data_IF_979303200770
#
_entry.id   IF_979303200770
#
_cell.length_a   1.000
_cell.length_b   1.000
_cell.length_c   1.000
_cell.angle_alpha   90.00
_cell.angle_beta   90.00
_cell.angle_gamma   90.00
#
_symmetry.space_group_name_H-M   'P 1'
#
loop_
_entity.id
_entity.type
_entity.pdbx_description
1 polymer ?
#
# COMPACT_ATOMS: atom_id res chain seq x y z
N UNK A 1 11.53 7.70 3.51
CA UNK A 1 10.19 8.20 2.86
C UNK A 1 10.10 10.05 3.43
N UNK A 2 9.42 9.69 4.33
CA UNK A 2 9.56 11.21 5.53
C UNK A 2 10.81 11.80 5.81
N UNK A 3 11.63 11.35 6.29
CA UNK A 3 13.13 12.02 6.68
C UNK A 3 14.06 12.26 5.17
N UNK A 4 13.97 11.51 3.84
CA UNK A 4 14.53 11.73 2.87
C UNK A 4 13.81 12.98 2.23
N UNK A 5 12.37 13.19 2.36
CA UNK A 5 11.47 14.18 1.78
C UNK A 5 12.00 15.77 2.34
N UNK A 6 11.68 14.98 4.11
CA UNK A 6 12.27 16.76 4.38
C UNK A 6 13.81 17.15 4.08
N UNK A 7 14.59 16.00 4.06
CA UNK A 7 15.95 16.15 3.18
C UNK A 7 16.27 17.14 1.63
N UNK A 8 14.96 16.64 1.19
CA UNK A 8 15.31 17.55 -0.29
C UNK A 8 15.39 19.21 -0.62
N UNK A 9 14.30 19.65 0.16
CA UNK A 9 15.02 21.02 0.13
C UNK A 9 16.66 21.50 0.34
N UNK A 10 17.22 20.98 1.18
CA UNK A 10 18.94 21.30 1.74
C UNK A 10 19.16 20.77 0.61
N UNK A 11 19.26 19.44 0.03
CA UNK A 11 19.72 18.94 -1.24
C UNK A 11 20.02 19.95 -2.12
N UNK A 12 18.36 20.39 -2.52
CA UNK A 12 18.61 21.87 -3.28
C UNK A 12 19.38 22.71 -3.16
N UNK A 13 19.16 23.26 -2.28
CA UNK A 13 19.74 24.91 -1.87
C UNK A 13 21.52 24.56 -1.65
N UNK A 14 21.69 23.34 -1.22
CA UNK A 14 23.36 23.35 -0.70
C UNK A 14 23.99 22.98 -1.40
N UNK A 15 23.68 21.91 -2.58
CA UNK A 15 24.54 20.65 -3.72
C UNK A 15 24.73 19.67 -2.55
N UNK A 16 25.05 19.46 -1.46
CA UNK A 16 25.00 18.38 -0.64
C UNK A 16 24.47 17.05 -0.42
N UNK A 17 24.81 16.68 -1.71
CA UNK A 17 24.06 14.92 -1.55
C UNK A 17 24.52 14.21 -0.19
N UNK A 18 23.81 13.66 0.48
CA UNK A 18 24.32 12.36 1.21
C UNK A 18 25.65 11.72 0.65
N UNK A 19 26.52 11.48 1.08
CA UNK A 19 27.46 10.09 0.99
C UNK A 19 26.76 9.33 0.45
N UNK A 20 27.26 8.26 -0.57
CA UNK A 20 26.92 6.94 -0.79
C UNK A 20 27.24 5.88 0.01
N UNK A 21 27.77 6.08 0.97
CA UNK A 21 27.63 5.10 1.93
C UNK A 21 26.57 4.73 2.93
N UNK A 22 25.92 6.23 3.12
CA UNK A 22 24.49 6.00 4.23
C UNK A 22 23.73 5.27 3.28
N UNK A 23 23.54 5.73 1.32
CA UNK A 23 22.20 4.99 0.63
C UNK A 23 22.40 4.12 0.55
N UNK A 24 23.80 3.14 0.26
CA UNK A 24 23.67 1.94 -0.17
C UNK A 24 23.28 1.02 0.65
N UNK A 25 22.73 1.02 1.86
CA UNK A 25 22.39 0.15 2.67
C UNK A 25 20.18 0.02 2.46
N UNK A 26 20.30 1.06 2.00
CA UNK A 26 18.68 1.61 1.72
C UNK A 26 18.75 0.68 0.19
N UNK A 27 19.01 0.98 -0.87
CA UNK A 27 18.91 0.32 -1.97
C UNK A 27 19.42 -1.07 -2.06
N UNK A 28 20.12 -1.63 -1.22
CA UNK A 28 20.38 -3.27 -1.13
C UNK A 28 19.54 -3.62 -0.53
N UNK A 29 18.84 -3.04 0.95
CA UNK A 29 17.62 -3.70 1.26
C UNK A 29 16.45 -3.87 0.33
N UNK A 30 16.59 -3.03 -0.22
CA UNK A 30 15.00 -2.89 -1.70
C UNK A 30 15.21 -4.07 -2.11
N UNK A 31 17.02 -4.36 -2.89
CA UNK A 31 17.15 -5.46 -4.16
C UNK A 31 17.19 -6.90 -3.18
N UNK A 32 17.31 -6.59 -2.14
CA UNK A 32 17.24 -7.70 -1.59
C UNK A 32 16.25 -8.52 -0.62
N UNK A 33 15.03 -7.33 -0.97
CA UNK A 33 13.60 -7.34 -0.57
C UNK A 33 12.72 -8.04 -1.55
N UNK A 34 12.90 -7.66 -2.71
CA UNK A 34 12.67 -8.03 -4.39
C UNK A 34 12.54 -9.23 -4.99
N UNK A 35 13.98 -9.57 -4.20
CA UNK A 35 14.62 -11.20 -5.05
C UNK A 35 14.45 -11.75 -4.05
N UNK A 36 14.18 -11.81 -2.32
CA UNK A 36 13.82 -12.53 -1.40
C UNK A 36 11.74 -13.14 -1.89
N UNK A 37 11.42 -12.11 -2.10
CA UNK A 37 10.18 -11.98 -2.63
C UNK A 37 10.08 -12.64 -3.91
N UNK A 38 10.89 -12.59 -4.73
CA UNK A 38 10.70 -13.65 -6.17
C UNK A 38 11.16 -14.98 -6.01
N UNK A 39 12.24 -14.97 -5.11
CA UNK A 39 12.70 -16.53 -4.59
C UNK A 39 11.67 -17.21 -3.71
N UNK A 40 11.17 -16.75 -3.12
CA UNK A 40 10.26 -17.51 -2.47
C UNK A 40 8.74 -17.86 -3.14
N UNK A 41 8.52 -16.83 -4.32
CA UNK A 41 7.20 -17.14 -4.99
C UNK A 41 7.66 -18.32 -6.05
N UNK A 42 8.73 -18.56 -6.11
CA UNK A 42 9.49 -19.32 -7.31
C UNK A 42 9.76 -20.42 -6.71
N UNK A 43 10.38 -20.52 -5.66
CA UNK A 43 10.55 -21.85 -5.03
C UNK A 43 9.24 -22.32 -4.51
N UNK A 44 8.24 -21.90 -3.90
CA UNK A 44 7.20 -22.43 -3.44
C UNK A 44 6.17 -22.50 -4.03
N UNK A 45 5.92 -21.66 -4.63
CA UNK A 45 4.42 -21.84 -5.04
C UNK A 45 4.43 -21.94 -6.98
N UNK A 46 5.56 -21.99 -7.55
CA UNK A 46 5.53 -22.17 -8.81
C UNK A 46 4.57 -21.51 -9.75
N UNK A 47 4.66 -20.27 -9.20
CA UNK A 47 3.54 -19.22 -9.55
C UNK A 47 4.16 -18.20 -10.68
N UNK A 48 3.18 -17.96 -11.83
CA UNK A 48 3.40 -17.37 -12.50
C UNK A 48 4.56 -16.02 -12.31
N UNK A 49 4.87 -15.17 -13.44
CA UNK A 49 5.99 -14.28 -13.16
C UNK A 49 4.44 -12.61 -12.77
N UNK A 50 3.20 -13.05 -13.83
CA UNK A 50 2.45 -11.76 -13.46
C UNK A 50 1.79 -12.30 -12.06
N UNK A 51 1.82 -12.94 -11.50
CA UNK A 51 1.15 -13.90 -10.48
C UNK A 51 2.03 -12.93 -8.69
N UNK A 52 3.41 -13.14 -9.46
CA UNK A 52 4.63 -12.75 -8.27
C UNK A 52 4.51 -11.45 -8.35
N UNK A 53 4.32 -10.89 -9.86
CA UNK A 53 4.48 -9.21 -9.64
C UNK A 53 3.29 -9.03 -8.98
N UNK A 54 2.02 -9.18 -9.34
CA UNK A 54 0.75 -8.88 -8.27
C UNK A 54 1.09 -9.03 -6.23
N UNK A 55 1.44 -9.96 -6.53
CA UNK A 55 1.97 -10.49 -4.39
C UNK A 55 2.95 -9.48 -4.17
N UNK A 56 3.75 -9.19 -4.82
CA UNK A 56 4.84 -7.77 -4.92
C UNK A 56 4.43 -6.74 -4.41
N UNK A 57 3.20 -6.52 -5.51
CA UNK A 57 2.68 -5.01 -5.26
C UNK A 57 2.05 -4.84 -4.06
N UNK A 58 1.12 -6.32 -3.73
CA UNK A 58 0.50 -6.12 -2.53
C UNK A 58 1.27 -5.79 -1.39
N UNK A 59 1.93 -7.04 -1.19
CA UNK A 59 3.29 -6.96 -0.14
C UNK A 59 3.99 -5.46 -0.20
N UNK A 60 4.25 -4.76 -1.27
CA UNK A 60 4.93 -3.60 -0.78
C UNK A 60 3.74 -2.27 0.21
N UNK A 61 2.36 -2.45 -0.95
CA UNK A 61 1.27 -1.71 -0.52
C UNK A 61 1.13 -1.80 0.88
N UNK A 62 1.92 -2.60 1.71
CA UNK A 62 1.21 -2.96 3.39
C UNK A 62 1.82 -1.69 3.82
N UNK A 63 3.07 -1.19 3.28
CA UNK A 63 4.72 -0.62 4.38
C UNK A 63 3.55 0.92 5.65
N UNK A 64 3.12 1.62 4.78
CA UNK A 64 2.37 2.54 5.75
C UNK A 64 1.14 1.88 6.68
N UNK A 65 0.34 0.99 6.12
CA UNK A 65 -0.95 0.11 7.00
C UNK A 65 0.00 -0.83 7.97
N UNK A 66 0.80 -1.23 8.04
CA UNK A 66 1.42 -1.20 9.26
C UNK A 66 2.07 -0.33 10.05
N UNK A 67 2.98 0.23 9.50
CA UNK A 67 3.36 1.40 10.49
C UNK A 67 2.39 2.19 11.33
N UNK A 68 0.95 2.47 10.80
CA UNK A 68 0.02 3.01 11.54
C UNK A 68 -0.43 2.34 12.33
N UNK A 69 -0.66 0.82 12.01
CA UNK A 69 -1.03 -0.58 12.98
C UNK A 69 0.00 -0.39 14.21
N UNK A 70 1.35 -0.36 14.38
CA UNK A 70 2.19 -0.57 15.28
C UNK A 70 2.73 0.56 16.02
N UNK A 71 2.27 1.91 15.31
CA UNK A 71 2.43 2.98 15.88
C UNK A 71 0.81 3.31 16.84
N UNK A 72 -0.11 2.73 16.29
CA UNK A 72 -1.83 2.34 17.04
C UNK A 72 -1.28 1.58 18.32
N UNK A 73 -0.83 0.18 17.98
CA UNK A 73 -0.68 -0.61 19.26
C UNK A 73 0.85 -0.09 20.25
N UNK A 74 1.02 0.91 19.61
CA UNK A 74 1.98 1.42 20.94
C UNK A 74 1.65 2.98 21.66
N UNK A 75 0.62 3.61 21.02
CA UNK A 75 0.01 4.68 21.66
C UNK A 75 -1.18 4.19 22.09
N UNK A 76 -2.14 3.66 22.15
CA UNK A 76 -3.54 3.26 22.09
C UNK A 76 -3.25 2.21 23.31
N UNK A 77 -3.07 1.81 24.40
CA UNK A 77 -3.32 0.69 25.53
C UNK A 77 -5.26 0.35 25.54
N UNK A 78 -4.95 -1.16 25.13
CA UNK A 78 -6.36 -1.79 25.63
C UNK A 78 -7.62 -0.83 24.06
N UNK A 79 -6.72 -1.49 22.88
CA UNK A 79 -7.95 -1.52 22.01
C UNK A 79 -8.83 -3.02 21.82
N UNK A 80 -10.22 -2.66 22.24
CA UNK A 80 -10.96 -3.24 22.15
C UNK A 80 -10.50 -4.48 20.73
N UNK A 81 -11.04 -5.50 20.87
CA UNK A 81 -10.93 -6.28 19.72
C UNK A 81 -12.02 -5.79 18.27
N UNK A 82 -11.82 -5.58 17.29
CA UNK A 82 -12.76 -4.80 16.58
C UNK A 82 -12.96 -5.56 15.30
N UNK A 83 -14.67 -6.02 15.93
CA UNK A 83 -15.37 -6.64 15.17
C UNK A 83 -15.44 -6.69 14.18
N UNK A 84 -14.95 -8.12 12.89
CA UNK A 84 -14.90 -8.03 11.78
C UNK A 84 -15.87 -7.74 10.63
N UNK A 85 -16.22 -6.38 10.38
CA UNK A 85 -17.57 -6.46 9.73
C UNK A 85 -18.01 -7.09 8.72
N UNK A 86 -18.80 -8.19 9.18
CA UNK A 86 -19.25 -9.37 8.34
C UNK A 86 -19.84 -8.64 6.73
N UNK A 87 -19.39 -7.86 6.14
CA UNK A 87 -19.96 -7.45 4.56
C UNK A 87 -21.16 -6.22 4.61
N UNK A 88 -21.89 -6.30 5.99
CA UNK A 88 -23.12 -5.34 5.94
C UNK A 88 -22.95 -3.77 6.23
N UNK A 89 -22.07 -3.81 7.46
CA UNK A 89 -21.83 -2.21 7.62
C UNK A 89 -20.91 -1.39 7.28
N UNK A 90 -19.85 -1.82 5.73
CA UNK A 90 -18.97 -1.49 5.17
C UNK A 90 -18.37 0.05 5.09
N UNK A 91 -20.29 0.80 4.97
CA UNK A 91 -20.54 2.09 4.66
C UNK A 91 -19.92 3.37 5.53
N UNK A 92 -19.56 2.88 6.70
CA UNK A 92 -19.48 3.95 7.76
C UNK A 92 -18.17 4.10 7.81
N UNK A 93 -17.48 3.31 7.64
CA UNK A 93 -15.76 3.48 7.74
C UNK A 93 -14.89 3.75 6.29
N UNK A 94 -15.87 3.87 5.13
CA UNK A 94 -15.24 4.35 3.69
C UNK A 94 -14.70 5.90 4.08
N UNK A 95 -15.38 6.34 5.15
CA UNK A 95 -14.36 7.96 4.83
C UNK A 95 -12.95 7.81 5.39
N UNK A 96 -12.87 7.27 6.54
CA UNK A 96 -11.88 6.79 7.16
C UNK A 96 -11.03 6.15 6.04
N UNK A 97 -11.18 5.34 5.52
CA UNK A 97 -10.17 4.45 4.61
C UNK A 97 -9.54 5.40 3.22
N UNK A 98 -10.44 5.97 2.71
CA UNK A 98 -10.03 7.07 1.99
C UNK A 98 -9.34 8.29 2.51
N UNK A 99 -9.37 8.70 3.44
CA UNK A 99 -8.54 9.51 4.16
C UNK A 99 -6.94 9.36 4.03
N UNK A 100 -7.29 7.88 4.51
CA UNK A 100 -5.72 7.28 4.90
C UNK A 100 -4.74 7.18 3.66
N UNK A 101 -5.75 6.51 2.76
CA UNK A 101 -5.22 6.33 1.20
C UNK A 101 -4.74 7.67 0.42
N UNK A 102 -5.57 8.79 0.94
CA UNK A 102 -5.24 10.16 0.00
C UNK A 102 -3.52 10.63 0.58
N UNK A 103 -3.15 10.16 2.04
CA UNK A 103 -2.09 10.30 2.61
C UNK A 103 -1.28 9.92 2.17
N UNK A 104 -1.33 8.30 1.52
CA UNK A 104 -0.50 7.77 0.77
C UNK A 104 -0.02 8.09 -0.31
N UNK A 105 -1.20 8.73 -1.23
CA UNK A 105 -1.24 8.96 -2.84
C UNK A 105 -0.22 10.32 -2.27
N UNK A 106 -0.40 11.37 -1.50
CA UNK A 106 0.50 12.54 -1.55
C UNK A 106 1.68 12.21 -1.54
N UNK A 107 1.98 11.56 -0.82
CA UNK A 107 3.55 11.02 -0.34
C UNK A 107 4.41 10.30 -1.30
N UNK A 108 3.59 9.43 -2.02
CA UNK A 108 4.21 9.12 -3.92
C UNK A 108 4.45 9.68 -4.65
N UNK A 109 3.31 10.85 -4.84
CA UNK A 109 3.27 12.33 -5.86
C UNK A 109 4.66 13.20 -5.21
N UNK A 110 4.58 13.16 -3.66
CA UNK A 110 5.59 14.23 -3.48
C UNK A 110 7.12 13.50 -3.69
N UNK A 111 6.96 12.39 -3.48
CA UNK A 111 8.32 11.55 -3.88
C UNK A 111 8.80 11.46 -5.14
N UNK A 112 7.90 11.25 -5.66
CA UNK A 112 8.08 11.69 -7.58
C UNK A 112 8.67 12.54 -8.24
N UNK A 113 7.53 13.67 -8.00
CA UNK A 113 8.36 14.97 -7.79
C UNK A 113 9.40 15.59 -7.43
N UNK A 114 9.94 15.06 -6.19
CA UNK A 114 11.34 15.70 -5.43
C UNK A 114 12.16 15.10 -6.15
N UNK A 115 12.54 13.42 -6.73
CA UNK A 115 13.01 12.71 -7.63
C UNK A 115 13.25 13.78 -8.68
N UNK A 116 12.13 14.19 -9.52
CA UNK A 116 12.40 14.59 -10.75
C UNK A 116 12.72 16.31 -10.71
N UNK A 117 12.55 16.96 -9.19
CA UNK A 117 13.42 17.95 -9.70
C UNK A 117 14.64 18.02 -8.67
N UNK A 118 14.77 16.91 -8.26
CA UNK A 118 16.29 17.07 -8.14
C UNK A 118 17.39 16.39 -9.58
N UNK A 119 16.60 15.72 -10.26
CA UNK A 119 16.98 15.00 -11.50
C UNK A 119 17.59 16.42 -12.54
N UNK A 120 16.30 16.93 -12.31
CA UNK A 120 16.16 18.65 -13.39
C UNK A 120 17.68 19.07 -12.82
N UNK A 121 17.67 20.29 -11.90
CA UNK A 121 18.27 20.34 -11.04
C UNK A 121 19.88 20.18 -10.77
N UNK A 122 20.04 18.72 -11.37
CA UNK A 122 21.44 17.74 -11.22
C UNK A 122 21.99 18.18 -12.91
N UNK A 123 22.12 19.57 -12.99
CA UNK A 123 23.33 20.02 -14.64
C UNK A 123 24.33 19.41 -14.66
N UNK A 124 25.55 19.10 -13.61
CA UNK A 124 26.46 18.68 -13.53
C UNK A 124 27.04 17.01 -13.09
N UNK A 125 25.56 16.49 -13.20
CA UNK A 125 25.61 15.02 -13.33
C UNK A 125 26.34 14.57 -12.16
N UNK A 126 26.27 14.74 -11.01
CA UNK A 126 26.87 14.33 -10.32
C UNK A 126 26.21 13.05 -9.34
N UNK A 127 27.00 11.82 -9.26
CA UNK A 127 26.78 10.70 -8.97
C UNK A 127 26.04 11.12 -7.58
N UNK A 128 26.43 11.47 -6.88
CA UNK A 128 25.71 11.68 -5.57
C UNK A 128 23.89 11.94 -5.63
N UNK A 129 23.94 12.64 -6.32
CA UNK A 129 22.63 13.59 -6.79
C UNK A 129 21.79 12.63 -7.32
N UNK A 130 22.70 11.95 -7.98
CA UNK A 130 21.56 10.86 -9.48
C UNK A 130 21.19 9.53 -8.18
N UNK A 131 22.48 9.01 -7.11
CA UNK A 131 21.88 7.83 -6.57
C UNK A 131 20.96 8.45 -5.96
N UNK A 132 20.75 9.88 -4.77
CA UNK A 132 19.74 10.30 -3.97
C UNK A 132 18.57 10.56 -4.80
N UNK A 133 18.64 10.56 -6.14
CA UNK A 133 17.27 10.50 -6.65
C UNK A 133 16.48 9.26 -6.98
N UNK A 134 17.38 7.95 -7.10
CA UNK A 134 17.24 6.76 -7.36
C UNK A 134 17.07 6.34 -5.86
N UNK A 135 17.47 6.82 -4.71
CA UNK A 135 16.71 6.70 -3.42
C UNK A 135 15.10 6.89 -3.12
N UNK A 136 15.20 8.25 -4.09
CA UNK A 136 13.64 8.76 -3.74
C UNK A 136 12.61 7.73 -4.54
N UNK A 137 13.02 7.91 -5.79
CA UNK A 137 11.98 6.74 -7.02
C UNK A 137 12.22 5.18 -6.21
N UNK A 138 12.99 4.46 -5.54
CA UNK A 138 12.57 3.24 -4.85
C UNK A 138 11.93 3.67 -3.48
N UNK A 139 11.98 4.44 -3.11
CA UNK A 139 10.71 4.92 -1.69
C UNK A 139 9.71 5.51 -2.05
N UNK A 140 9.65 5.74 -3.27
CA UNK A 140 7.82 5.79 -3.91
C UNK A 140 7.33 4.47 -4.14
N UNK A 141 8.13 3.97 -4.66
CA UNK A 141 7.56 2.54 -5.38
C UNK A 141 6.35 2.00 -4.51
N UNK A 142 6.41 1.80 -2.79
CA UNK A 142 5.43 1.18 -1.99
C UNK A 142 4.52 2.12 -2.26
N UNK A 143 4.25 3.32 -2.21
CA UNK A 143 3.43 4.19 -2.08
C UNK A 143 2.74 4.06 -3.25
N UNK A 144 3.25 3.77 -4.34
CA UNK A 144 2.81 4.09 -5.65
C UNK A 144 1.88 2.60 -5.86
N UNK A 145 2.56 1.42 -5.33
CA UNK A 145 2.17 0.24 -5.10
C UNK A 145 0.67 0.53 -4.41
N UNK A 146 0.27 1.29 -3.13
CA UNK A 146 -0.57 1.45 -2.43
C UNK A 146 -2.03 1.76 -3.37
N UNK A 147 -1.26 2.78 -4.67
CA UNK A 147 -2.34 3.77 -5.18
C UNK A 147 -2.79 2.66 -5.87
N UNK A 148 -1.77 1.49 -6.75
CA UNK A 148 -2.38 0.87 -7.70
C UNK A 148 -3.46 -0.46 -6.93
N UNK A 149 -3.53 -0.68 -5.66
CA UNK A 149 -4.16 -1.35 -5.04
C UNK A 149 -5.69 -1.04 -4.50
N UNK A 150 -5.64 0.01 -4.21
CA UNK A 150 -6.99 1.09 -3.88
C UNK A 150 -7.43 0.71 -5.11
N UNK A 151 -7.04 1.27 -6.66
CA UNK A 151 -8.02 1.02 -7.90
C UNK A 151 -8.59 0.43 -7.94
N UNK A 152 -7.82 -0.59 -7.74
CA UNK A 152 -8.11 -2.14 -7.92
C UNK A 152 -9.52 -2.98 -6.80
N UNK A 153 -9.30 -2.38 -5.81
CA UNK A 153 -10.37 -2.51 -4.75
C UNK A 153 -11.87 -1.66 -4.74
N UNK A 154 -11.51 -0.15 -5.53
CA UNK A 154 -12.74 0.83 -5.63
C UNK A 154 -13.26 0.42 -6.61
N UNK A 155 -12.56 -0.45 -8.07
CA UNK A 155 -13.07 -0.88 -8.92
C UNK A 155 -13.85 -2.36 -8.74
N UNK A 156 -13.69 -3.48 -7.92
CA UNK A 156 -14.40 -4.23 -7.31
C UNK A 156 -15.13 -3.88 -6.23
N UNK A 157 -15.05 -3.21 -5.21
CA UNK A 157 -15.95 -2.91 -4.67
C UNK A 157 -17.42 -2.13 -5.28
N UNK A 158 -16.79 -1.42 -6.24
CA UNK A 158 -18.22 -0.75 -7.29
C UNK A 158 -18.68 -1.93 -8.29
N UNK A 159 -18.28 -2.97 -8.59
CA UNK A 159 -18.82 -4.13 -9.09
C UNK A 159 -19.25 -4.84 -8.38
N UNK A 160 -18.77 -5.26 -7.21
CA UNK A 160 -19.58 -5.94 -6.46
C UNK A 160 -20.89 -5.46 -5.79
N UNK A 161 -21.28 -4.00 -5.54
CA UNK A 161 -22.65 -3.52 -5.54
C UNK A 161 -23.11 -3.87 -6.80
N UNK A 162 -23.03 -3.32 -8.07
CA UNK A 162 -23.69 -3.73 -8.84
C UNK A 162 -24.48 -5.02 -9.27
N UNK A 163 -24.18 -6.01 -8.42
CA UNK A 163 -24.15 -7.41 -8.49
C UNK A 163 -24.86 -7.62 -7.32
N UNK A 164 -25.10 -7.33 -6.03
CA UNK A 164 -25.60 -7.07 -5.06
C UNK A 164 -27.13 -6.41 -5.39
N UNK A 165 -26.90 -5.57 -6.34
CA UNK A 165 -28.37 -4.19 -6.62
C UNK A 165 -28.86 -5.52 -7.79
N UNK A 166 -28.33 -6.14 -8.45
CA UNK A 166 -28.84 -6.80 -9.38
C UNK A 166 -29.82 -8.37 -9.09
N UNK A 167 -29.49 -8.86 -7.29
CA UNK A 167 -30.03 -9.43 -7.02
C UNK A 167 -31.75 -9.04 -6.73
N UNK A 168 -32.71 -8.99 -7.71
CA UNK A 168 -33.93 -8.59 -6.72
C UNK A 168 -34.04 -9.63 -5.57
N UNK A 169 -34.78 -8.83 -4.36
CA UNK A 169 -35.39 -9.45 -3.32
C UNK A 169 -36.67 -10.63 -4.02
N UNK A 170 -35.92 -11.79 -4.09
CA UNK A 170 -36.54 -12.76 -4.71
C UNK A 170 -36.38 -14.21 -3.19
N UNK A 171 -36.48 -13.81 -2.09
CA UNK A 171 -36.40 -14.11 -0.60
C UNK A 171 -37.66 -13.94 -0.25
N UNK A 172 -38.53 -12.89 -0.35
CA UNK A 172 -39.73 -12.99 0.40
C UNK A 172 -40.17 -14.12 0.70
N UNK A 173 -39.65 -14.76 1.94
CA UNK A 173 -39.95 -15.91 2.65
C UNK A 173 -40.91 -16.70 1.83
N UNK A 174 -40.34 -17.45 0.94
CA UNK A 174 -40.90 -19.25 1.05
C UNK A 174 -40.89 -19.54 2.52
N UNK A 175 -42.32 -19.81 3.36
CA UNK A 175 -42.19 -20.25 5.05
C UNK A 175 -41.60 -21.24 5.00
N UNK A 176 -40.45 -21.41 5.50
CA UNK A 176 -40.16 -22.70 5.67
C UNK A 176 -40.97 -23.48 6.87
N UNK A 177 -41.81 -23.92 6.32
CA UNK A 177 -42.75 -25.08 6.85
C UNK A 177 -41.82 -25.67 8.29
N UNK A 178 -42.10 -25.01 9.15
CA UNK A 178 -42.03 -26.06 10.21
C UNK A 178 -42.45 -27.57 10.56
N UNK A 179 -41.56 -28.00 10.50
CA UNK A 179 -41.75 -29.80 10.33
C UNK A 179 -41.75 -29.82 11.73
N UNK A 180 -42.89 -29.81 12.96
CA UNK A 180 -42.98 -30.34 13.99
C UNK A 180 -42.72 -31.49 14.08
N UNK A 181 -41.33 -32.13 14.26
CA UNK A 181 -41.07 -33.73 14.55
C UNK A 181 -41.18 -33.71 15.67
N UNK A 182 -42.33 -34.52 16.55
CA UNK A 182 -42.67 -34.45 17.72
C UNK A 182 -41.81 -35.30 18.37
N UNK A 183 -40.63 -34.96 19.79
CA UNK A 183 -39.82 -35.18 20.72
C UNK A 183 -40.92 -35.50 22.03
N UNK A 184 -41.37 -37.24 21.29
CA UNK A 184 -41.77 -37.52 22.56
C UNK A 184 -40.39 -38.00 23.41
#
# INVERSE_FOLDING_TARGET
>A
AFLSLAWVPVVLFVGLAIPPVLTAPLVAAFVINVLHNILLYRVRVKASLLDTLGAAIAAMSLQLTVAKAVYDGFVKDSLPFRRTEKGGNSGKDTRTKNAAIRVEICIGLLLLASAGLVRFMNVDQELNLNLFALTLLIQAVPFLSATVMHSIESSRSSRFMALTQRQPTSTALAPVSASTSAWR
#
